data_IF_239992746291
#
_entry.id   IF_239992746291
#
_cell.length_a   1.000
_cell.length_b   1.000
_cell.length_c   1.000
_cell.angle_alpha   90.00
_cell.angle_beta   90.00
_cell.angle_gamma   90.00
#
_symmetry.space_group_name_H-M   'P 1'
#
loop_
_entity.id
_entity.type
_entity.pdbx_description
1 polymer ?
#
# COMPACT_ATOMS: atom_id res chain seq x y z
N UNK A 1 7.14 17.09 46.23
CA UNK A 1 6.82 16.56 44.79
C UNK A 1 6.99 15.59 44.84
N UNK A 2 6.15 14.92 43.49
CA UNK A 2 5.95 13.54 43.12
C UNK A 2 7.25 12.97 42.19
N UNK A 3 7.29 11.87 42.77
CA UNK A 3 8.58 11.15 41.34
C UNK A 3 7.87 11.14 40.10
N UNK A 4 8.52 11.10 38.85
CA UNK A 4 8.31 11.18 37.49
C UNK A 4 7.23 9.99 37.43
N UNK A 5 7.20 8.65 37.72
CA UNK A 5 6.63 7.30 38.30
C UNK A 5 5.22 7.03 38.59
N UNK A 6 4.61 8.22 39.33
CA UNK A 6 3.42 8.24 39.95
C UNK A 6 2.60 9.15 39.35
N UNK A 7 2.93 9.78 38.21
CA UNK A 7 2.08 10.82 37.08
C UNK A 7 1.03 9.53 36.24
N UNK A 8 0.02 10.14 36.19
CA UNK A 8 -0.76 9.41 35.24
C UNK A 8 -0.54 10.57 33.45
N UNK A 9 0.05 9.92 32.53
CA UNK A 9 0.07 10.66 31.11
C UNK A 9 -0.90 9.67 30.34
N UNK A 10 -1.93 11.25 29.95
CA UNK A 10 -2.52 10.64 28.15
C UNK A 10 -2.12 11.01 27.38
N UNK A 11 -1.99 10.10 26.35
CA UNK A 11 -1.40 10.19 25.01
C UNK A 11 -2.43 10.13 23.69
N UNK A 12 -2.82 10.75 22.96
CA UNK A 12 -3.82 10.60 22.01
C UNK A 12 -2.99 11.18 20.75
N UNK A 13 -3.56 10.73 19.62
CA UNK A 13 -3.11 11.03 18.14
C UNK A 13 -4.70 11.12 17.54
N UNK A 14 -4.52 12.15 16.34
CA UNK A 14 -5.20 11.68 15.69
C UNK A 14 -4.91 12.19 13.80
N UNK A 15 -5.69 11.40 13.14
CA UNK A 15 -5.16 11.79 12.06
C UNK A 15 -6.04 12.85 10.76
N UNK A 16 -5.63 13.14 9.91
CA UNK A 16 -5.77 14.53 9.28
C UNK A 16 -7.62 14.88 9.64
N UNK A 17 -8.20 14.10 9.14
CA UNK A 17 -9.75 13.97 9.34
C UNK A 17 -10.82 13.48 10.62
N UNK A 18 -10.11 12.79 11.35
CA UNK A 18 -10.48 11.99 12.82
C UNK A 18 -10.50 12.99 14.11
N UNK A 19 -11.41 12.37 14.52
CA UNK A 19 -11.00 12.88 16.29
C UNK A 19 -9.85 12.25 16.77
N UNK A 20 -9.62 12.79 18.19
CA UNK A 20 -8.62 12.52 18.81
C UNK A 20 -8.86 10.64 19.20
N UNK A 21 -7.64 9.85 19.34
CA UNK A 21 -8.06 8.28 19.86
C UNK A 21 -6.70 8.09 20.24
N UNK A 22 -6.79 6.38 20.79
CA UNK A 22 -5.78 5.58 21.57
C UNK A 22 -5.67 4.77 20.98
N UNK A 23 -6.42 4.51 20.35
CA UNK A 23 -7.00 2.85 19.42
C UNK A 23 -5.72 2.06 19.39
N UNK A 24 -4.25 2.72 18.35
CA UNK A 24 -3.32 2.38 17.72
C UNK A 24 -2.26 2.45 18.33
N UNK A 25 -2.48 2.77 19.62
CA UNK A 25 -1.22 3.43 20.49
C UNK A 25 -1.71 1.89 21.53
N UNK A 26 -0.23 1.35 22.14
CA UNK A 26 0.46 0.34 22.67
C UNK A 26 -0.08 1.01 23.90
N UNK A 27 -0.16 0.22 25.11
CA UNK A 27 0.28 0.62 26.62
C UNK A 27 1.54 1.67 27.10
N UNK A 28 1.10 2.34 27.21
CA UNK A 28 2.10 3.58 27.78
C UNK A 28 2.97 2.96 29.34
N UNK A 29 4.26 3.08 28.94
CA UNK A 29 5.40 2.91 29.82
C UNK A 29 6.10 3.48 30.14
N UNK A 30 6.95 3.64 31.55
CA UNK A 30 7.78 4.64 32.20
C UNK A 30 9.02 4.01 31.76
N UNK A 31 9.98 4.08 31.30
CA UNK A 31 11.53 3.57 30.57
C UNK A 31 11.95 4.44 31.71
N UNK A 32 12.49 3.75 32.63
CA UNK A 32 13.72 4.22 33.51
C UNK A 32 14.97 4.36 32.74
N UNK A 33 15.63 3.48 31.32
CA UNK A 33 16.95 4.27 31.22
C UNK A 33 16.87 5.17 30.83
N UNK A 34 16.04 5.71 30.10
CA UNK A 34 16.00 7.05 29.08
C UNK A 34 15.03 8.19 30.64
N UNK A 35 14.39 7.48 31.73
CA UNK A 35 13.37 8.76 32.10
C UNK A 35 12.52 9.37 31.40
N UNK A 36 11.82 8.31 30.46
CA UNK A 36 11.12 9.07 29.56
C UNK A 36 9.47 8.15 29.92
N UNK A 37 8.50 8.34 29.62
CA UNK A 37 7.17 7.53 28.71
C UNK A 37 7.22 7.33 27.37
N UNK A 38 6.90 6.18 27.05
CA UNK A 38 6.89 5.55 25.83
C UNK A 38 5.86 5.12 25.42
N UNK A 39 5.52 5.30 24.49
CA UNK A 39 4.49 4.55 23.92
C UNK A 39 4.60 4.41 22.00
N UNK A 40 4.01 3.10 21.74
CA UNK A 40 4.35 2.83 20.28
C UNK A 40 2.81 3.04 19.79
N UNK A 41 2.71 3.81 18.51
CA UNK A 41 1.68 3.79 17.34
C UNK A 41 2.05 2.67 16.06
N UNK A 42 1.07 2.49 15.58
CA UNK A 42 1.11 1.18 15.35
C UNK A 42 -0.22 1.47 14.11
N UNK A 43 -0.07 2.25 13.11
CA UNK A 43 -0.95 2.48 12.18
C UNK A 43 -1.57 0.99 11.85
N UNK A 44 -2.93 1.13 11.55
CA UNK A 44 -3.81 -0.09 11.02
C UNK A 44 -3.64 -0.01 9.28
N UNK A 45 -3.97 -0.89 8.57
CA UNK A 45 -3.92 -1.02 6.94
C UNK A 45 -4.90 -0.34 6.44
N UNK A 46 -5.70 0.23 7.25
CA UNK A 46 -6.55 1.04 6.60
C UNK A 46 -6.62 2.44 6.94
N UNK A 47 -5.39 2.85 7.71
CA UNK A 47 -5.35 4.60 8.58
C UNK A 47 -5.22 5.39 7.67
N UNK A 48 -5.91 6.87 7.36
CA UNK A 48 -5.85 7.89 6.64
C UNK A 48 -4.79 7.76 6.34
N UNK A 49 -3.87 7.83 5.27
CA UNK A 49 -2.64 8.88 4.81
C UNK A 49 -2.82 10.05 5.18
N UNK A 50 -1.07 10.30 5.70
CA UNK A 50 -0.98 12.44 5.91
C UNK A 50 -0.28 11.95 7.21
N UNK A 51 -0.23 13.95 7.37
CA UNK A 51 0.56 13.98 8.71
C UNK A 51 -0.93 13.92 9.67
N UNK A 52 -0.10 13.19 11.14
CA UNK A 52 -1.16 13.17 12.62
C UNK A 52 -0.46 14.10 13.10
N UNK A 53 -1.00 14.52 14.14
CA UNK A 53 -0.88 15.38 15.18
C UNK A 53 -1.38 14.52 16.66
N UNK A 54 -0.35 15.00 17.83
CA UNK A 54 -0.44 14.34 18.33
C UNK A 54 -0.65 15.13 19.67
N UNK A 55 -1.29 14.89 20.74
CA UNK A 55 -1.37 15.82 22.30
C UNK A 55 -1.11 14.61 23.78
N UNK A 56 -0.92 15.56 24.85
CA UNK A 56 -0.52 14.85 25.82
C UNK A 56 -0.64 15.67 26.74
N UNK A 57 -1.20 14.56 27.79
CA UNK A 57 -1.84 15.20 29.15
C UNK A 57 -1.21 15.05 29.95
N UNK A 58 -1.02 15.49 31.25
CA UNK A 58 -0.29 15.08 32.64
C UNK A 58 -0.94 15.04 33.64
N UNK A 59 -1.41 14.26 34.64
CA UNK A 59 -1.76 14.36 35.93
C UNK A 59 -1.13 14.11 36.87
N UNK A 60 -1.12 14.50 38.01
CA UNK A 60 -0.62 14.13 38.94
C UNK A 60 -1.26 13.14 40.40
N UNK A 61 -1.05 13.14 41.54
CA UNK A 61 -1.23 12.18 42.17
C UNK A 61 -2.34 13.30 43.59
N UNK A 62 -2.43 14.25 43.03
CA UNK A 62 -3.50 15.44 43.39
C UNK A 62 -4.36 15.49 42.94
N UNK A 63 -4.84 15.21 41.76
CA UNK A 63 -5.63 15.08 40.34
C UNK A 63 -5.36 16.44 40.32
N UNK A 64 -4.46 17.57 40.03
CA UNK A 64 -3.77 18.77 39.29
C UNK A 64 -3.63 18.33 38.22
N UNK A 65 -4.18 18.57 36.86
CA UNK A 65 -3.91 18.22 35.00
C UNK A 65 -2.95 19.60 34.35
N UNK A 66 -2.44 19.24 33.82
CA UNK A 66 -1.09 20.17 33.39
C UNK A 66 -2.12 20.85 31.68
N UNK A 67 -3.47 20.04 31.62
CA UNK A 67 -4.21 20.48 30.54
C UNK A 67 -3.81 19.45 29.24
N UNK A 68 -3.56 20.05 27.55
CA UNK A 68 -3.40 19.25 26.77
C UNK A 68 -2.26 20.07 26.12
N UNK A 69 -1.26 19.40 26.11
CA UNK A 69 0.08 19.98 25.09
C UNK A 69 -0.47 19.45 23.68
N UNK A 70 -0.66 20.18 22.41
CA UNK A 70 -1.04 19.70 20.81
C UNK A 70 0.24 19.84 20.21
N UNK A 71 0.94 19.13 19.68
CA UNK A 71 1.71 18.75 18.44
C UNK A 71 1.44 18.79 17.58
N UNK A 72 0.95 19.41 16.40
CA UNK A 72 0.91 19.16 14.80
C UNK A 72 2.15 19.01 14.14
N UNK A 73 1.18 17.76 13.18
CA UNK A 73 2.65 17.23 12.09
C UNK A 73 3.89 16.41 12.83
N UNK A 74 3.02 15.81 13.46
CA UNK A 74 4.64 14.73 14.07
C UNK A 74 4.80 13.72 13.46
N UNK A 75 3.84 12.85 12.94
CA UNK A 75 4.80 11.93 11.92
C UNK A 75 3.65 12.03 10.89
N UNK A 76 4.18 11.62 9.79
CA UNK A 76 3.87 11.13 8.18
C UNK A 76 3.15 9.97 8.25
N UNK A 77 2.31 9.18 7.95
CA UNK A 77 1.55 7.88 7.62
C UNK A 77 2.10 7.76 6.19
N UNK A 78 2.63 7.15 5.52
CA UNK A 78 2.45 6.72 3.98
C UNK A 78 2.11 5.06 3.72
N UNK A 79 1.37 5.63 2.65
CA UNK A 79 1.30 4.03 1.54
C UNK A 79 2.08 3.55 1.37
N UNK A 80 2.38 1.78 1.43
CA UNK A 80 3.48 1.22 0.90
C UNK A 80 2.66 0.92 -0.87
N UNK A 81 3.93 1.08 -1.96
CA UNK A 81 3.22 0.91 -2.80
C UNK A 81 3.25 -0.48 -3.54
N UNK A 82 2.46 -1.02 -4.21
CA UNK A 82 2.07 -2.27 -5.13
C UNK A 82 3.23 -2.57 -5.42
N UNK A 83 3.35 -4.13 -5.45
CA UNK A 83 4.35 -4.75 -6.20
C UNK A 83 3.63 -5.75 -7.40
N UNK A 84 4.64 -5.50 -8.52
CA UNK A 84 4.56 -7.41 -9.58
C UNK A 84 5.26 -8.00 -8.68
N UNK A 85 4.72 -9.15 -8.57
CA UNK A 85 5.47 -10.47 -7.82
C UNK A 85 5.99 -11.41 -8.74
N UNK A 86 5.55 -11.52 -10.02
CA UNK A 86 5.39 -12.50 -11.11
C UNK A 86 4.81 -12.68 -12.32
N UNK A 87 4.83 -12.59 -13.51
CA UNK A 87 4.50 -12.49 -14.72
C UNK A 87 4.85 -13.93 -15.35
N UNK A 88 3.66 -14.68 -16.45
CA UNK A 88 3.56 -15.57 -17.03
C UNK A 88 2.70 -15.90 -17.58
N UNK A 89 3.30 -16.20 -19.33
CA UNK A 89 2.40 -16.32 -20.02
C UNK A 89 2.40 -18.03 -20.44
N UNK A 90 0.77 -18.53 -21.09
CA UNK A 90 0.74 -19.46 -20.62
C UNK A 90 1.44 -20.49 -22.19
N UNK A 91 2.21 -19.79 -22.80
CA UNK A 91 2.83 -19.84 -24.21
C UNK A 91 3.76 -19.04 -24.16
N UNK A 92 4.91 -19.59 -25.12
CA UNK A 92 5.99 -18.61 -25.44
C UNK A 92 6.19 -18.49 -26.88
N UNK A 93 5.27 -19.42 -27.85
CA UNK A 93 5.14 -19.02 -29.31
C UNK A 93 3.53 -19.46 -29.14
N UNK A 94 3.43 -18.54 -30.58
CA UNK A 94 1.79 -18.02 -30.81
C UNK A 94 1.80 -18.26 -32.55
N UNK A 95 0.97 -18.55 -32.72
CA UNK A 95 0.36 -17.95 -34.46
C UNK A 95 -0.67 -16.30 -34.21
N UNK A 96 -0.26 -16.11 -35.28
CA UNK A 96 -1.44 -14.50 -35.42
C UNK A 96 -3.02 -15.28 -35.56
N UNK A 97 -3.40 -14.82 -34.93
CA UNK A 97 -5.32 -14.59 -34.46
C UNK A 97 -5.31 -15.92 -33.74
N UNK A 98 -4.72 -16.52 -32.82
CA UNK A 98 -4.15 -17.32 -31.66
C UNK A 98 -4.27 -16.58 -30.37
N UNK A 99 -4.99 -16.68 -29.31
CA UNK A 99 -4.93 -16.23 -27.79
C UNK A 99 -4.01 -17.39 -27.20
N UNK A 100 -3.22 -16.82 -26.52
CA UNK A 100 -2.12 -16.92 -25.50
C UNK A 100 -2.91 -16.39 -23.72
N UNK A 101 -2.77 -16.84 -23.12
CA UNK A 101 -3.35 -16.21 -21.46
C UNK A 101 -1.81 -15.06 -21.09
N UNK A 102 -2.38 -14.57 -20.74
CA UNK A 102 -1.13 -13.53 -19.74
C UNK A 102 -1.20 -14.10 -18.24
N UNK A 103 -0.40 -14.09 -17.41
CA UNK A 103 -0.84 -14.21 -15.82
C UNK A 103 0.28 -12.97 -15.27
N UNK A 104 -0.65 -12.65 -14.12
CA UNK A 104 0.16 -12.06 -13.37
C UNK A 104 0.07 -11.92 -11.50
N UNK A 105 1.29 -12.32 -10.55
CA UNK A 105 1.10 -12.30 -9.34
C UNK A 105 1.35 -10.57 -8.95
N UNK A 106 0.58 -10.12 -8.09
CA UNK A 106 0.77 -8.48 -7.43
C UNK A 106 0.63 -8.78 -5.92
N UNK A 107 1.26 -7.98 -5.03
CA UNK A 107 1.27 -8.29 -3.54
C UNK A 107 0.90 -6.58 -3.38
N UNK A 108 0.71 -6.20 -1.83
CA UNK A 108 0.83 -5.21 -1.55
C UNK A 108 0.80 -5.33 0.19
N UNK A 109 0.94 -4.55 1.33
CA UNK A 109 0.96 -4.59 2.43
C UNK A 109 -0.75 -4.67 2.84
N UNK A 110 -1.51 -3.53 2.66
CA UNK A 110 -2.06 -2.30 2.64
C UNK A 110 -3.74 -3.49 2.14
N UNK A 111 -3.25 -3.67 0.43
CA UNK A 111 -4.41 -4.07 -0.51
C UNK A 111 -4.57 -5.63 -0.90
N UNK A 112 -5.31 -6.37 -1.61
CA UNK A 112 -5.62 -7.36 -1.66
C UNK A 112 -5.30 -7.73 -3.25
N UNK A 113 -5.28 -8.40 -3.72
CA UNK A 113 -4.43 -8.84 -4.87
C UNK A 113 -5.91 -8.22 -5.96
N UNK A 114 -7.24 -8.91 -5.05
CA UNK A 114 -8.09 -8.56 -6.02
C UNK A 114 -9.06 -7.28 -5.64
N UNK A 115 -8.15 -5.98 -4.91
CA UNK A 115 -8.49 -4.85 -5.12
C UNK A 115 -7.92 -4.11 -5.95
N UNK A 116 -6.42 -3.88 -6.49
CA UNK A 116 -5.84 -3.34 -7.36
C UNK A 116 -6.45 -3.36 -9.08
N UNK A 117 -5.27 -2.94 -9.54
CA UNK A 117 -5.60 -2.35 -10.71
C UNK A 117 -4.30 -2.99 -11.41
N UNK A 118 -4.09 -3.47 -12.96
CA UNK A 118 -2.81 -3.89 -13.21
C UNK A 118 -3.65 -2.88 -15.09
N UNK A 119 -2.29 -2.70 -15.16
CA UNK A 119 -2.02 -2.36 -16.76
C UNK A 119 -0.78 -2.97 -17.44
N UNK A 120 -1.48 -3.38 -18.40
CA UNK A 120 -0.51 -4.32 -19.48
C UNK A 120 -0.62 -3.28 -20.40
N UNK A 121 0.45 -3.72 -21.19
CA UNK A 121 1.08 -2.86 -22.82
C UNK A 121 2.53 -4.38 -23.56
N UNK A 122 2.12 -4.01 -24.85
CA UNK A 122 3.00 -5.22 -25.55
C UNK A 122 3.48 -4.42 -26.23
N UNK A 123 4.64 -4.69 -27.21
CA UNK A 123 5.00 -4.22 -28.03
C UNK A 123 6.15 -5.55 -29.29
N UNK A 124 5.91 -5.11 -30.37
CA UNK A 124 6.74 -5.87 -31.10
C UNK A 124 8.49 -5.04 -31.58
N UNK A 125 9.57 -5.85 -31.78
CA UNK A 125 10.65 -5.38 -31.84
C UNK A 125 11.01 -3.61 -32.34
N UNK A 126 10.37 -3.46 -33.37
CA UNK A 126 10.46 -1.92 -33.99
C UNK A 126 9.24 -1.50 -33.76
N UNK A 127 7.89 -1.55 -33.09
CA UNK A 127 7.01 -0.56 -32.12
C UNK A 127 6.90 -0.27 -30.87
N UNK A 128 5.71 0.48 -31.08
CA UNK A 128 5.58 1.46 -29.68
C UNK A 128 4.80 0.64 -28.60
N UNK A 129 4.89 0.73 -27.58
CA UNK A 129 3.77 -0.09 -26.82
C UNK A 129 2.24 0.56 -27.07
N UNK A 130 1.50 -0.81 -26.73
CA UNK A 130 0.12 -0.77 -27.46
C UNK A 130 -0.85 -1.73 -26.56
N UNK A 131 -2.02 -1.75 -26.68
CA UNK A 131 -2.52 -2.74 -25.92
C UNK A 131 -3.64 -3.30 -26.61
N UNK A 132 -3.99 -2.84 -28.31
CA UNK A 132 -4.89 -3.71 -29.25
C UNK A 132 -5.07 -4.86 -28.93
N UNK A 133 -4.10 -5.87 -28.97
CA UNK A 133 -4.17 -7.17 -28.91
C UNK A 133 -4.38 -7.46 -27.52
N UNK A 134 -4.88 -7.15 -26.85
CA UNK A 134 -4.78 -7.16 -24.88
C UNK A 134 -6.22 -7.18 -24.65
N UNK A 135 -6.60 -8.17 -24.54
CA UNK A 135 -8.08 -8.23 -24.08
C UNK A 135 -8.39 -7.58 -22.29
N UNK A 136 -9.19 -6.72 -22.00
CA UNK A 136 -9.28 -6.24 -20.05
C UNK A 136 -8.94 -7.46 -19.59
N UNK A 137 -8.10 -6.82 -18.62
CA UNK A 137 -7.61 -7.49 -17.68
C UNK A 137 -8.77 -7.93 -16.33
N UNK A 138 -8.36 -9.34 -15.94
CA UNK A 138 -9.56 -9.25 -14.90
C UNK A 138 -8.92 -9.82 -13.54
N UNK A 139 -9.25 -10.35 -12.52
CA UNK A 139 -8.96 -10.85 -11.38
C UNK A 139 -9.36 -12.20 -11.38
N UNK A 140 -8.29 -13.46 -11.39
CA UNK A 140 -9.24 -14.74 -11.70
C UNK A 140 -8.75 -15.18 -9.90
N UNK A 141 -10.08 -15.31 -9.05
CA UNK A 141 -9.79 -15.91 -8.04
C UNK A 141 -9.53 -17.53 -7.23
N UNK A 142 -9.83 -18.06 -8.38
CA UNK A 142 -9.24 -19.88 -8.62
C UNK A 142 -7.65 -20.11 -8.36
N UNK A 143 -7.30 -18.81 -9.11
CA UNK A 143 -5.49 -18.84 -9.22
C UNK A 143 -4.87 -17.54 -8.74
N UNK A 144 -5.57 -16.91 -7.87
CA UNK A 144 -4.92 -15.70 -6.97
C UNK A 144 -4.53 -14.78 -8.31
N UNK A 145 -4.17 -15.04 -9.19
CA UNK A 145 -3.77 -13.82 -10.16
C UNK A 145 -4.82 -12.91 -11.37
N UNK A 146 -3.96 -11.89 -11.66
CA UNK A 146 -4.52 -11.09 -12.76
C UNK A 146 -4.20 -11.88 -13.96
N UNK A 147 -5.08 -11.90 -15.07
CA UNK A 147 -5.48 -12.71 -16.26
C UNK A 147 -5.83 -11.56 -17.43
N UNK A 148 -4.89 -11.59 -18.50
CA UNK A 148 -5.82 -10.96 -19.93
C UNK A 148 -5.32 -12.38 -20.79
N UNK A 149 -6.09 -11.52 -21.97
CA UNK A 149 -5.73 -12.49 -23.07
C UNK A 149 -4.80 -11.80 -24.29
N UNK A 150 -3.69 -12.07 -24.95
CA UNK A 150 -3.02 -11.12 -25.72
C UNK A 150 -3.72 -12.04 -27.17
N UNK A 151 -3.83 -11.30 -27.90
CA UNK A 151 -4.16 -12.25 -29.33
C UNK A 151 -3.80 -11.15 -30.94
N UNK A 152 -2.73 -11.59 -31.47
CA UNK A 152 -2.12 -10.82 -32.34
C UNK A 152 -2.98 -10.73 -33.46
N UNK A 153 -3.31 -9.79 -34.20
CA UNK A 153 -3.93 -9.59 -35.43
C UNK A 153 -3.19 -10.26 -36.85
N UNK A 154 -4.60 -10.68 -37.46
CA UNK A 154 -3.78 -11.25 -38.50
C UNK A 154 -2.65 -10.32 -39.73
N UNK A 155 -2.51 -9.44 -39.63
CA UNK A 155 -1.56 -8.27 -39.71
C UNK A 155 -0.17 -8.12 -38.94
N UNK A 156 -0.23 -8.78 -37.64
CA UNK A 156 0.90 -8.63 -36.21
C UNK A 156 2.20 -8.97 -37.16
N UNK A 157 2.71 -8.02 -36.78
CA UNK A 157 4.42 -8.24 -37.23
C UNK A 157 5.12 -9.49 -36.41
N UNK A 158 5.84 -10.18 -37.40
CA UNK A 158 6.61 -11.45 -37.14
C UNK A 158 7.83 -11.28 -36.15
N UNK A 159 8.11 -12.06 -35.08
CA UNK A 159 9.02 -11.70 -34.26
C UNK A 159 8.85 -11.61 -32.75
N UNK A 160 9.58 -11.07 -32.35
CA UNK A 160 9.42 -10.93 -30.30
C UNK A 160 8.36 -10.18 -29.90
N UNK A 161 7.72 -9.94 -29.07
CA UNK A 161 6.92 -8.97 -27.70
C UNK A 161 7.58 -8.63 -27.07
N UNK A 162 7.80 -7.86 -26.61
CA UNK A 162 7.89 -7.58 -25.25
C UNK A 162 6.74 -6.85 -24.46
N UNK A 163 6.53 -7.84 -23.44
CA UNK A 163 5.22 -7.40 -22.40
C UNK A 163 5.61 -6.47 -21.33
N UNK A 164 5.24 -5.53 -20.55
CA UNK A 164 5.14 -5.01 -19.78
C UNK A 164 3.91 -4.85 -18.40
N UNK A 165 3.92 -4.63 -17.41
CA UNK A 165 3.09 -4.97 -16.52
C UNK A 165 3.13 -3.54 -15.43
N UNK A 166 2.24 -2.62 -15.33
CA UNK A 166 2.01 -2.17 -13.48
C UNK A 166 1.31 -2.09 -13.02
N UNK A 167 1.06 -2.47 -11.86
CA UNK A 167 0.03 -2.45 -10.96
C UNK A 167 -0.99 -1.09 -10.18
N UNK A 168 -1.69 -0.81 -9.74
CA UNK A 168 -1.98 0.78 -9.18
C UNK A 168 -2.89 -0.19 -8.29
N UNK A 169 -2.78 0.63 -6.82
CA UNK A 169 -3.36 0.22 -5.32
C UNK A 169 -4.74 0.66 -5.39
N UNK A 170 -5.16 0.85 -4.01
CA UNK A 170 -6.91 1.51 -3.85
C UNK A 170 -6.28 3.05 -3.38
N UNK A 171 -5.15 3.71 -3.11
CA UNK A 171 -4.57 4.90 -2.75
C UNK A 171 -4.00 5.20 -3.69
N UNK A 172 -3.91 5.01 -5.00
CA UNK A 172 -3.52 5.06 -6.35
C UNK A 172 -2.26 5.78 -6.91
N UNK A 173 -1.71 4.59 -5.76
CA UNK A 173 0.09 4.53 -5.70
C UNK A 173 0.29 3.23 -6.87
N UNK A 174 0.82 3.65 -7.65
CA UNK A 174 2.13 2.68 -8.89
C UNK A 174 3.12 1.84 -8.96
N UNK A 175 2.99 1.00 -9.00
CA UNK A 175 4.60 0.01 -9.09
C UNK A 175 5.38 0.66 -10.75
N UNK A 176 6.65 0.66 -10.23
CA UNK A 176 7.26 0.42 -11.57
C UNK A 176 7.22 -0.23 -12.33
N UNK A 177 7.30 -0.45 -13.89
CA UNK A 177 6.69 -1.48 -14.82
C UNK A 177 7.68 -2.20 -14.74
N UNK A 178 7.33 -3.69 -15.25
CA UNK A 178 7.57 -5.12 -14.70
C UNK A 178 7.69 -5.19 -16.28
N UNK A 179 8.84 -5.89 -16.20
CA UNK A 179 9.10 -6.49 -18.34
C UNK A 179 10.19 -7.81 -18.04
#
# INVERSE_FOLDING_TARGET
EDTESLHTITVEYRSPSSDWSTTDLSTLWHNSATSRWETNFTPPTTAELGEYDIRIQVDDTDEDSSGWSTYSDVLEVLNNGPLVTSYTPSETELYRTTSIRLQAGVSDTEDSASSMSITLQYRSESGDWATDYLSTSYFNSSSGRWESNFTPASTAELGDYDIRLSVTDTDSSTSTWYT
#
